data_IF_750408194449
#
_entry.id   IF_750408194449
#
_cell.length_a   1.000
_cell.length_b   1.000
_cell.length_c   1.000
_cell.angle_alpha   90.00
_cell.angle_beta   90.00
_cell.angle_gamma   90.00
#
_symmetry.space_group_name_H-M   'P 1'
#
loop_
_entity.id
_entity.type
_entity.pdbx_description
1 polymer ?
#
# COMPACT_ATOMS: atom_id res chain seq x y z
N UNK A 1 -2.22 -3.93 14.56
CA UNK A 1 -2.57 -4.56 15.86
C UNK A 1 -0.78 -4.97 16.34
N UNK A 2 0.23 -4.34 15.74
CA UNK A 2 1.51 -4.74 16.77
C UNK A 2 1.95 -3.69 17.27
N UNK A 3 0.99 -2.68 17.35
CA UNK A 3 1.06 -1.72 18.63
C UNK A 3 0.81 -2.05 19.86
N UNK A 4 1.68 -2.56 20.83
CA UNK A 4 1.93 -2.67 22.21
C UNK A 4 0.60 -2.01 23.03
N UNK A 5 0.45 -2.37 24.21
CA UNK A 5 -0.93 -1.72 25.22
C UNK A 5 -0.18 -0.28 25.77
N UNK A 6 1.11 0.08 25.67
CA UNK A 6 1.09 1.32 26.09
C UNK A 6 1.76 2.29 25.20
N UNK A 7 1.80 1.89 24.33
CA UNK A 7 2.49 2.31 22.60
C UNK A 7 0.66 3.26 22.24
N UNK A 8 -0.20 2.14 22.58
CA UNK A 8 -1.71 2.98 22.06
C UNK A 8 -2.15 3.99 23.04
N UNK A 9 -1.55 3.41 24.24
CA UNK A 9 -2.21 4.51 25.03
C UNK A 9 -1.39 5.88 24.79
N UNK A 10 -0.13 5.91 24.49
CA UNK A 10 0.93 7.04 24.51
C UNK A 10 0.75 7.85 23.19
N UNK A 11 0.19 7.42 22.26
CA UNK A 11 -0.32 7.44 20.64
C UNK A 11 -2.07 8.07 20.57
N UNK A 12 -1.96 7.66 21.62
CA UNK A 12 -4.23 8.35 21.68
C UNK A 12 -4.91 7.27 20.77
N UNK A 13 -4.68 5.92 20.30
CA UNK A 13 -5.25 5.22 19.65
C UNK A 13 -6.00 4.39 20.26
N UNK A 14 -5.97 4.03 21.55
CA UNK A 14 -6.30 2.65 22.18
C UNK A 14 -7.71 3.24 22.10
N UNK A 15 -8.58 2.00 22.15
CA UNK A 15 -10.23 1.95 21.72
C UNK A 15 -10.76 2.15 20.26
N UNK A 16 -9.17 2.67 19.64
CA UNK A 16 -9.80 2.50 17.92
C UNK A 16 -9.25 1.11 17.73
N UNK A 17 -8.57 0.18 18.13
CA UNK A 17 -8.51 -0.60 17.03
C UNK A 17 -8.31 -2.21 18.10
N UNK A 18 -8.75 -3.03 17.61
CA UNK A 18 -9.63 -4.14 18.51
C UNK A 18 -8.31 -4.62 19.51
N UNK A 19 -9.13 -5.31 20.67
CA UNK A 19 -8.37 -5.35 21.93
C UNK A 19 -7.38 -6.82 21.49
N UNK A 20 -6.59 -6.87 20.55
CA UNK A 20 -5.98 -7.62 20.30
C UNK A 20 -4.27 -7.12 19.92
N UNK A 21 -3.15 -8.19 20.07
CA UNK A 21 -1.63 -7.45 19.88
C UNK A 21 -1.19 -8.63 19.20
N UNK A 22 -0.26 -8.48 18.19
CA UNK A 22 -0.19 -9.11 16.95
C UNK A 22 1.65 -9.13 16.91
N UNK A 23 2.08 -10.14 16.82
CA UNK A 23 3.77 -10.12 16.34
C UNK A 23 3.60 -10.01 14.64
N UNK A 24 4.53 -9.21 14.49
CA UNK A 24 4.84 -9.09 12.88
C UNK A 24 4.70 -10.48 11.69
N UNK A 25 4.77 -11.55 13.22
CA UNK A 25 4.58 -13.01 11.91
C UNK A 25 3.24 -13.37 11.61
N UNK A 26 1.98 -13.02 12.83
CA UNK A 26 1.45 -13.43 12.93
C UNK A 26 0.72 -12.50 11.97
N UNK A 27 0.43 -11.29 11.63
CA UNK A 27 0.22 -10.31 10.46
C UNK A 27 0.76 -10.74 9.15
N UNK A 28 2.14 -11.39 9.12
CA UNK A 28 1.94 -11.76 7.82
C UNK A 28 1.56 -12.93 7.38
N UNK A 29 1.33 -13.60 8.15
CA UNK A 29 0.55 -15.18 8.40
C UNK A 29 -0.75 -14.73 7.96
N UNK A 30 -1.70 -13.79 8.64
CA UNK A 30 -3.30 -13.32 8.16
C UNK A 30 -3.31 -12.61 6.72
N UNK A 31 -2.39 -11.92 6.64
CA UNK A 31 -2.42 -11.01 5.22
C UNK A 31 -2.35 -11.90 3.98
N UNK A 32 -0.96 -13.14 4.34
CA UNK A 32 -0.56 -13.87 3.15
C UNK A 32 -1.70 -15.22 3.06
N UNK A 33 -2.58 -15.67 4.03
CA UNK A 33 -3.89 -16.45 4.35
C UNK A 33 -4.75 -15.84 3.18
N UNK A 34 -4.96 -14.16 3.91
CA UNK A 34 -6.38 -13.55 3.02
C UNK A 34 -5.94 -14.15 0.92
N UNK A 35 -4.50 -13.32 1.03
CA UNK A 35 -3.99 -13.06 -0.55
C UNK A 35 -3.98 -14.71 -1.30
N UNK A 36 -3.78 -15.40 -0.92
CA UNK A 36 -4.06 -17.04 -1.29
C UNK A 36 -5.61 -17.69 -1.62
N UNK A 37 -6.27 -16.50 -0.90
CA UNK A 37 -7.47 -16.98 -0.82
C UNK A 37 -8.73 -16.31 -1.72
N UNK A 38 -7.73 -14.94 -2.34
CA UNK A 38 -8.59 -14.36 -3.71
C UNK A 38 -8.74 -14.82 -4.61
N UNK A 39 -9.52 -14.97 -5.57
CA UNK A 39 -10.20 -15.42 -6.77
C UNK A 39 -9.17 -15.34 -8.00
N UNK A 40 -8.41 -14.64 -8.05
CA UNK A 40 -7.63 -14.23 -9.10
C UNK A 40 -6.29 -12.75 -8.75
N UNK A 41 -5.59 -12.73 -9.76
CA UNK A 41 -3.83 -12.29 -9.24
C UNK A 41 -4.68 -10.66 -9.55
N UNK A 42 -5.57 -10.20 -10.04
CA UNK A 42 -6.31 -8.87 -9.92
C UNK A 42 -6.27 -8.39 -8.24
N UNK A 43 -7.19 -9.15 -7.91
CA UNK A 43 -8.09 -9.43 -6.60
C UNK A 43 -6.77 -9.44 -5.83
N UNK A 44 -5.73 -9.91 -6.04
CA UNK A 44 -4.57 -9.94 -5.25
C UNK A 44 -3.62 -8.89 -5.07
N UNK A 45 -3.25 -7.72 -6.68
CA UNK A 45 -2.88 -6.98 -6.54
C UNK A 45 -3.69 -5.56 -5.70
N UNK A 46 -4.98 -5.95 -5.62
CA UNK A 46 -5.78 -4.69 -4.97
C UNK A 46 -5.88 -5.04 -4.18
N UNK A 47 -5.31 -5.74 -3.28
CA UNK A 47 -5.55 -6.27 -1.62
C UNK A 47 -3.94 -5.78 -1.28
N UNK A 48 -2.72 -5.62 -2.10
CA UNK A 48 -1.34 -5.67 -1.75
C UNK A 48 -1.54 -4.00 -1.80
N UNK A 49 -2.30 -3.53 -3.09
CA UNK A 49 -2.48 -2.34 -2.68
C UNK A 49 -2.44 -1.23 -1.78
N UNK A 50 -3.88 -2.00 -1.09
CA UNK A 50 -4.69 -1.55 0.03
C UNK A 50 -3.74 -1.43 1.25
N UNK A 51 -3.24 -3.22 1.31
CA UNK A 51 -1.92 -3.33 1.96
C UNK A 51 -0.80 -2.22 2.31
N UNK A 52 -0.01 -1.67 1.61
CA UNK A 52 0.47 -1.01 1.05
C UNK A 52 0.36 0.69 1.79
N UNK A 53 -1.21 1.40 1.45
CA UNK A 53 -2.18 2.13 2.01
C UNK A 53 -1.63 2.47 3.12
N UNK A 54 -1.76 1.51 3.92
CA UNK A 54 -2.42 0.63 5.25
C UNK A 54 -1.59 1.15 5.84
N UNK A 55 -0.22 0.01 5.93
CA UNK A 55 0.79 0.13 6.27
C UNK A 55 2.14 -0.64 5.72
N UNK A 56 2.79 0.40 5.37
CA UNK A 56 3.74 0.33 3.84
C UNK A 56 5.13 -0.94 5.13
N UNK A 57 5.60 -0.80 6.31
CA UNK A 57 5.96 -1.47 6.76
C UNK A 57 5.78 -3.11 6.93
N UNK A 58 4.64 -3.26 6.98
CA UNK A 58 3.85 -4.77 6.65
C UNK A 58 3.66 -5.34 5.18
N UNK A 59 3.70 -4.40 4.70
CA UNK A 59 3.73 -4.48 3.12
C UNK A 59 5.31 -5.12 2.56
N UNK A 60 6.14 -4.12 2.45
CA UNK A 60 7.55 -4.52 2.33
C UNK A 60 7.56 -6.02 3.34
N UNK A 61 7.73 -6.19 4.66
CA UNK A 61 7.60 -7.54 5.16
C UNK A 61 6.79 -8.40 4.10
N UNK A 62 5.79 -8.90 4.15
CA UNK A 62 4.95 -9.75 3.41
C UNK A 62 6.35 -9.81 2.23
N UNK A 63 6.20 -8.81 1.21
CA UNK A 63 6.57 -9.20 -0.09
C UNK A 63 7.85 -9.64 -0.25
N UNK A 64 9.54 -9.19 1.00
CA UNK A 64 10.40 -9.37 1.00
C UNK A 64 10.43 -11.04 1.44
N UNK A 65 9.12 -11.32 2.34
CA UNK A 65 9.24 -13.14 3.06
C UNK A 65 8.69 -13.84 1.93
N UNK A 66 8.33 -13.29 0.69
CA UNK A 66 7.45 -14.39 -0.08
C UNK A 66 7.68 -13.65 -1.48
N UNK A 67 8.91 -13.41 -2.21
CA UNK A 67 9.44 -12.13 -3.27
C UNK A 67 8.90 -13.21 -4.22
N UNK A 68 9.28 -14.64 -4.23
CA UNK A 68 9.04 -15.15 -5.23
C UNK A 68 7.81 -15.56 -5.95
N UNK A 69 6.41 -15.57 -4.73
CA UNK A 69 5.14 -15.16 -5.23
C UNK A 69 4.33 -14.43 -5.06
N UNK A 70 5.08 -13.26 -4.48
CA UNK A 70 4.38 -12.18 -4.63
C UNK A 70 4.71 -11.08 -6.22
N UNK A 71 5.79 -10.74 -6.27
CA UNK A 71 6.87 -10.27 -7.34
C UNK A 71 5.64 -10.20 -8.64
N UNK A 72 5.31 -11.31 -9.30
CA UNK A 72 4.88 -10.91 -10.09
C UNK A 72 3.30 -11.47 -10.26
N UNK A 73 2.45 -10.69 -8.64
CA UNK A 73 1.47 -9.99 -8.67
C UNK A 73 1.34 -8.16 -8.89
N UNK A 74 2.77 -7.92 -8.10
CA UNK A 74 3.04 -6.45 -7.85
C UNK A 74 3.86 -5.76 -8.87
N UNK A 75 4.04 -6.55 -9.97
CA UNK A 75 4.55 -6.11 -11.70
C UNK A 75 4.23 -6.80 -12.00
N UNK A 76 5.24 -6.97 -13.43
CA UNK A 76 4.80 -7.96 -14.45
C UNK A 76 4.60 -9.51 -14.31
N UNK A 77 3.55 -10.14 -14.57
CA UNK A 77 2.37 -9.46 -15.90
C UNK A 77 1.22 -9.18 -14.94
N UNK A 78 0.93 -9.09 -13.75
CA UNK A 78 -0.30 -7.98 -13.46
C UNK A 78 -0.43 -6.73 -13.09
N UNK A 79 0.66 -6.00 -13.18
CA UNK A 79 0.59 -4.82 -13.03
C UNK A 79 0.04 -4.07 -14.56
N UNK A 80 0.66 -4.72 -15.39
CA UNK A 80 0.06 -4.38 -16.93
C UNK A 80 -2.00 -4.44 -17.00
N UNK A 81 -2.41 -5.52 -16.28
CA UNK A 81 -3.49 -6.05 -16.12
C UNK A 81 -4.46 -4.61 -15.38
N UNK A 82 -3.53 -4.42 -14.48
CA UNK A 82 -4.06 -3.26 -13.34
C UNK A 82 -3.96 -2.06 -14.15
N UNK A 83 -3.37 -1.81 -14.83
CA UNK A 83 -3.20 -0.62 -15.56
C UNK A 83 -4.33 -0.47 -16.54
N UNK A 84 -4.49 -1.12 -17.35
CA UNK A 84 -5.84 -1.95 -18.22
C UNK A 84 -7.46 -1.24 -17.61
N UNK A 85 -6.71 -1.69 -16.29
CA UNK A 85 -8.53 -1.83 -15.35
C UNK A 85 -8.74 -0.54 -14.36
N UNK A 86 -7.24 0.41 -14.69
CA UNK A 86 -6.89 1.37 -13.11
C UNK A 86 -8.24 2.11 -13.02
N UNK A 87 -9.36 2.81 -13.79
CA UNK A 87 -10.15 3.74 -13.28
C UNK A 87 -10.49 2.69 -12.59
N UNK A 88 -11.12 1.53 -12.91
CA UNK A 88 -12.29 0.55 -11.74
C UNK A 88 -11.64 0.28 -10.48
N UNK A 89 -10.64 0.05 -10.23
CA UNK A 89 -9.64 -0.11 -9.04
C UNK A 89 -8.76 1.03 -8.42
N UNK A 90 -9.09 2.06 -8.82
CA UNK A 90 -8.34 3.42 -7.99
C UNK A 90 -8.82 3.32 -6.63
N UNK A 91 -8.27 3.35 -6.08
CA UNK A 91 -8.83 4.09 -4.55
C UNK A 91 -8.09 5.13 -4.18
N UNK A 92 -6.48 5.07 -3.60
CA UNK A 92 -5.68 6.05 -3.16
C UNK A 92 -4.52 6.64 -4.77
N UNK A 93 -4.86 8.11 -3.98
CA UNK A 93 -3.21 8.80 -4.91
C UNK A 93 -2.20 8.50 -4.41
N UNK A 94 -1.13 7.75 -5.16
CA UNK A 94 -0.04 7.16 -4.91
C UNK A 94 0.83 7.88 -5.60
N UNK A 95 0.78 8.96 -6.38
CA UNK A 95 1.75 9.59 -7.13
C UNK A 95 0.70 11.13 -7.48
N UNK A 96 1.97 11.59 -8.77
CA UNK A 96 1.71 12.79 -9.22
C UNK A 96 0.87 12.57 -10.60
N UNK A 97 0.12 13.19 -11.14
CA UNK A 97 -0.13 13.45 -12.36
C UNK A 97 -0.15 14.82 -13.10
N UNK A 98 0.42 14.52 -14.15
CA UNK A 98 1.14 16.23 -15.24
C UNK A 98 0.67 16.07 -16.03
N UNK A 99 -0.61 17.23 -16.91
CA UNK A 99 -0.67 16.51 -17.85
C UNK A 99 -0.13 17.47 -19.16
N UNK A 100 -0.60 17.87 -20.47
CA UNK A 100 0.21 18.34 -21.04
C UNK A 100 -0.62 20.35 -20.97
N UNK A 101 -1.95 20.35 -19.96
CA UNK A 101 -1.86 21.27 -19.64
C UNK A 101 -1.69 22.45 -18.26
N UNK A 102 -0.38 21.10 -18.08
CA UNK A 102 0.43 21.92 -16.90
C UNK A 102 2.11 22.66 -17.40
N UNK A 103 1.94 22.78 -18.65
CA UNK A 103 3.03 23.09 -19.60
C UNK A 103 4.11 24.45 -19.05
N UNK A 104 4.42 24.33 -17.60
CA UNK A 104 5.23 25.56 -17.34
C UNK A 104 5.92 25.32 -16.63
N UNK A 105 6.67 25.44 -16.02
CA UNK A 105 7.95 25.14 -14.61
C UNK A 105 7.13 25.77 -13.26
N UNK A 106 6.25 26.58 -13.29
CA UNK A 106 5.77 26.95 -12.25
C UNK A 106 4.58 26.30 -11.77
N UNK A 107 3.54 25.91 -12.85
CA UNK A 107 2.58 25.20 -12.42
C UNK A 107 3.32 23.48 -12.12
N UNK A 108 4.31 22.76 -12.79
CA UNK A 108 4.70 21.29 -12.56
C UNK A 108 5.34 21.58 -10.89
N UNK A 109 6.00 22.89 -10.74
CA UNK A 109 6.75 22.87 -9.54
C UNK A 109 5.50 22.79 -8.22
N UNK A 110 4.30 23.89 -8.48
CA UNK A 110 3.14 23.70 -7.93
C UNK A 110 2.95 22.15 -7.50
N UNK A 111 2.44 21.78 -8.60
CA UNK A 111 2.13 19.95 -8.90
C UNK A 111 2.62 19.37 -7.47
N UNK A 112 4.17 19.64 -8.09
CA UNK A 112 5.18 19.14 -7.12
C UNK A 112 5.47 19.15 -5.22
N UNK A 113 4.73 20.66 -5.23
CA UNK A 113 4.82 20.78 -3.57
C UNK A 113 3.54 20.50 -2.99
N UNK A 114 2.55 19.77 -3.84
CA UNK A 114 1.22 18.95 -3.46
C UNK A 114 1.73 17.34 -2.49
N UNK A 115 2.81 17.09 -2.86
CA UNK A 115 3.80 16.17 -2.43
C UNK A 115 3.83 15.64 -1.09
N UNK A 116 3.49 14.93 -0.49
CA UNK A 116 3.68 14.94 1.29
C UNK A 116 5.14 14.65 1.62
N UNK A 117 5.80 13.91 0.55
CA UNK A 117 6.94 13.99 1.16
C UNK A 117 8.61 14.69 0.63
N UNK A 118 8.52 15.89 1.15
CA UNK A 118 9.94 16.85 0.82
C UNK A 118 10.86 16.23 0.27
N UNK A 119 11.52 14.93 0.36
CA UNK A 119 12.64 14.76 0.24
C UNK A 119 12.90 13.81 -1.30
N UNK A 120 12.45 13.91 -1.96
CA UNK A 120 12.42 12.37 -2.89
C UNK A 120 14.03 12.78 -3.51
N UNK A 121 14.43 11.72 -3.86
CA UNK A 121 16.09 11.19 -4.06
C UNK A 121 15.39 10.69 -5.41
#
# INVERSE_FOLDING_TARGET
MAFTLYERFYLGIHGLIPPAFMTEEQQVYRVMKRIREQPDNLAKYVQLDELQTRSQKLFYRVLCSNVKELMPIVYTPTVGLACQKFGAIYRHPKGVYITLHDNSISKIHQILTNWREPKVK
#
